data_IF_438868226891
#
_entry.id   IF_438868226891
#
_cell.length_a   1.000
_cell.length_b   1.000
_cell.length_c   1.000
_cell.angle_alpha   90.00
_cell.angle_beta   90.00
_cell.angle_gamma   90.00
#
_symmetry.space_group_name_H-M   'P 1'
#
loop_
_entity.id
_entity.type
_entity.pdbx_description
1 polymer ?
#
# COMPACT_ATOMS: atom_id res chain seq x y z
N UNK A 1 -8.11 -7.28 12.07
CA UNK A 1 -8.32 -6.98 10.78
C UNK A 1 -6.81 -7.61 10.54
N UNK A 2 -6.79 -8.65 9.54
CA UNK A 2 -5.94 -9.34 8.34
C UNK A 2 -5.35 -7.99 6.94
N UNK A 3 -5.65 -6.85 7.54
CA UNK A 3 -5.27 -5.81 6.01
C UNK A 3 -4.42 -5.90 5.70
N UNK A 4 -2.58 -6.35 6.07
CA UNK A 4 -1.62 -6.47 4.99
C UNK A 4 -2.02 -8.00 4.02
N UNK A 5 -2.49 -9.00 4.60
CA UNK A 5 -3.04 -10.20 3.71
C UNK A 5 -3.94 -10.02 2.67
N UNK A 6 -5.19 -8.89 3.17
CA UNK A 6 -6.03 -8.43 2.00
C UNK A 6 -5.96 -7.49 1.33
N UNK A 7 -4.74 -6.69 1.05
CA UNK A 7 -3.79 -5.99 0.63
C UNK A 7 -3.11 -6.70 -0.90
N UNK A 8 -2.59 -8.05 -0.74
CA UNK A 8 -1.99 -8.89 -1.44
C UNK A 8 -2.90 -8.97 -2.67
N UNK A 9 -3.67 -9.92 -1.41
CA UNK A 9 -5.08 -10.05 -2.56
C UNK A 9 -5.95 -9.83 -3.19
N UNK A 10 -6.40 -8.44 -2.69
CA UNK A 10 -6.62 -7.26 -3.51
C UNK A 10 -5.74 -7.02 -4.50
N UNK A 11 -4.83 -7.11 -4.96
CA UNK A 11 -3.72 -6.63 -5.74
C UNK A 11 -2.39 -7.80 -6.05
N UNK A 12 -2.57 -8.69 -6.68
CA UNK A 12 -1.92 -9.75 -6.56
C UNK A 12 -0.80 -9.41 -7.43
N UNK A 13 -1.14 -8.98 -8.50
CA UNK A 13 -0.42 -8.53 -9.81
C UNK A 13 0.66 -7.26 -9.88
N UNK A 14 0.01 -6.48 -8.67
CA UNK A 14 0.88 -5.47 -8.28
C UNK A 14 1.49 -5.03 -6.92
N UNK A 15 1.31 -6.13 -6.26
CA UNK A 15 1.83 -6.19 -4.76
C UNK A 15 2.49 -8.06 -4.98
N UNK A 16 4.01 -7.44 -4.64
CA UNK A 16 4.94 -8.54 -4.53
C UNK A 16 5.09 -8.81 -2.75
N UNK A 17 4.91 -8.09 -2.42
CA UNK A 17 5.17 -8.42 -0.52
C UNK A 17 4.49 -7.10 0.31
N UNK A 18 3.75 -6.85 1.18
CA UNK A 18 3.16 -6.38 2.39
C UNK A 18 4.20 -6.89 3.61
N UNK A 19 4.73 -5.72 4.09
CA UNK A 19 5.81 -5.75 5.39
C UNK A 19 5.04 -4.72 6.53
N UNK A 20 5.16 -5.01 7.71
CA UNK A 20 4.70 -3.91 8.80
C UNK A 20 3.66 -4.19 10.22
N UNK A 21 2.97 -3.45 10.31
CA UNK A 21 2.35 -3.30 11.30
C UNK A 21 0.58 -2.81 11.61
N UNK A 22 -0.01 -2.48 12.55
CA UNK A 22 -1.06 -1.98 12.32
C UNK A 22 -1.15 -0.26 11.76
N UNK A 23 0.13 0.07 12.32
CA UNK A 23 0.49 1.67 11.95
C UNK A 23 0.59 2.17 10.59
N UNK A 24 1.68 0.86 10.56
CA UNK A 24 2.42 1.03 9.57
C UNK A 24 3.05 -0.01 8.58
N UNK A 25 2.24 0.17 7.08
CA UNK A 25 2.76 -0.95 6.11
C UNK A 25 3.89 -0.38 4.88
N UNK A 26 4.63 -1.14 4.48
CA UNK A 26 5.53 -1.26 3.82
C UNK A 26 4.92 -1.91 2.63
N UNK A 27 5.24 -1.39 1.78
CA UNK A 27 4.44 -2.29 0.50
C UNK A 27 5.08 -2.18 -0.99
N UNK A 28 5.82 -3.68 -0.95
CA UNK A 28 6.71 -3.91 -2.25
C UNK A 28 5.78 -4.32 -3.51
N UNK A 29 6.28 -3.27 -4.50
CA UNK A 29 5.34 -3.40 -6.02
C UNK A 29 5.67 -4.10 -6.73
N UNK A 30 5.57 -4.50 -8.32
CA UNK A 30 5.83 -4.51 -8.98
C UNK A 30 6.64 -3.62 -9.56
N UNK A 31 7.83 -3.25 -10.53
CA UNK A 31 8.42 -2.58 -10.58
C UNK A 31 7.69 -1.44 -12.03
N UNK A 32 6.58 -2.30 -12.70
CA UNK A 32 5.69 -1.58 -13.83
C UNK A 32 4.59 -1.02 -12.53
N UNK A 33 4.63 -1.05 -11.91
CA UNK A 33 3.77 -0.37 -10.98
C UNK A 33 3.79 1.29 -11.24
N UNK A 34 2.20 2.03 -11.88
CA UNK A 34 1.95 3.34 -11.37
C UNK A 34 1.51 3.82 -9.91
N UNK A 35 2.84 3.99 -9.52
CA UNK A 35 2.78 4.33 -7.76
C UNK A 35 1.73 5.92 -7.55
N UNK A 36 1.57 6.87 -8.30
CA UNK A 36 0.52 7.77 -8.27
C UNK A 36 -0.75 7.32 -8.81
N UNK A 37 -1.13 6.65 -9.55
CA UNK A 37 -2.11 6.00 -9.79
C UNK A 37 -2.55 4.85 -8.77
N UNK A 38 -2.02 3.88 -8.16
CA UNK A 38 -1.97 2.87 -7.16
C UNK A 38 -2.57 4.12 -6.08
N UNK A 39 -1.95 4.90 -5.24
CA UNK A 39 -2.42 5.63 -4.48
C UNK A 39 -3.14 5.83 -4.15
N UNK A 40 -4.09 6.86 -6.04
CA UNK A 40 -5.40 7.14 -5.59
C UNK A 40 -6.37 6.29 -6.01
N UNK A 41 -5.91 5.08 -6.17
CA UNK A 41 -6.78 3.95 -5.99
C UNK A 41 -6.93 3.20 -4.51
N UNK A 42 -5.74 3.64 -3.79
CA UNK A 42 -6.11 3.06 -2.58
C UNK A 42 -6.84 4.45 -1.44
N UNK A 43 -6.60 5.63 -1.72
CA UNK A 43 -7.21 6.63 -0.84
C UNK A 43 -8.59 6.63 -1.54
N UNK A 44 -9.50 6.17 -2.62
CA UNK A 44 -10.55 5.86 -2.68
C UNK A 44 -11.05 5.13 -2.44
N UNK A 45 -10.13 3.82 -2.34
CA UNK A 45 -11.02 2.41 -1.29
C UNK A 45 -10.91 2.56 0.12
N UNK A 46 -10.31 3.18 0.25
CA UNK A 46 -9.71 3.14 1.67
C UNK A 46 -10.14 4.16 2.64
N UNK A 47 -11.04 5.02 2.36
CA UNK A 47 -11.27 6.68 2.39
C UNK A 47 -12.12 6.61 3.81
N UNK A 48 -12.75 5.25 4.01
CA UNK A 48 -13.49 4.99 5.30
C UNK A 48 -12.80 4.14 6.55
N UNK A 49 -11.28 4.35 6.40
CA UNK A 49 -10.89 3.64 7.51
C UNK A 49 -10.62 4.11 8.71
N UNK A 50 -11.40 3.06 9.31
CA UNK A 50 -11.68 3.47 11.09
C UNK A 50 -10.11 4.30 12.08
N UNK A 51 -9.25 3.74 11.49
CA UNK A 51 -7.84 4.58 12.11
C UNK A 51 -7.04 4.75 10.62
N UNK A 52 -6.58 5.88 10.73
CA UNK A 52 -5.34 6.01 10.30
C UNK A 52 -4.81 5.07 9.92
N UNK A 53 -3.84 5.02 8.68
CA UNK A 53 -2.60 3.62 8.52
C UNK A 53 -1.90 4.70 7.56
N UNK A 54 -0.68 4.33 7.41
CA UNK A 54 0.46 5.06 6.89
C UNK A 54 1.06 3.55 5.98
N UNK A 55 0.93 4.00 4.60
CA UNK A 55 1.56 3.32 3.70
C UNK A 55 2.67 4.02 3.36
N UNK A 56 3.94 3.10 3.10
CA UNK A 56 5.04 3.35 2.27
C UNK A 56 5.34 1.79 1.33
N UNK A 57 5.27 2.85 0.22
CA UNK A 57 5.09 2.45 -1.18
C UNK A 57 6.53 2.34 -1.96
N UNK A 58 7.30 1.27 -2.41
CA UNK A 58 8.25 1.00 -2.85
C UNK A 58 8.36 0.22 -4.25
N UNK A 59 8.96 0.42 -5.10
CA UNK A 59 9.37 -0.42 -6.26
C UNK A 59 10.37 -1.30 -5.66
N UNK A 60 9.85 -2.90 -6.10
CA UNK A 60 11.05 -3.99 -6.11
C UNK A 60 12.47 -3.18 -6.19
N UNK A 61 13.28 -2.74 -7.09
CA UNK A 61 14.49 -2.38 -7.85
C UNK A 61 14.50 -0.92 -7.19
N UNK A 62 13.84 -0.35 -6.12
CA UNK A 62 14.33 1.28 -5.74
C UNK A 62 14.29 0.91 -4.45
N UNK A 63 15.03 2.10 -4.00
CA UNK A 63 15.34 2.23 -2.72
C UNK A 63 14.64 3.07 -1.92
N UNK A 64 13.91 4.19 -3.29
CA UNK A 64 13.11 5.10 -2.72
C UNK A 64 11.36 4.93 -2.42
N UNK A 65 11.01 5.17 -1.36
CA UNK A 65 9.81 4.75 -0.76
C UNK A 65 8.84 6.29 -0.72
N UNK A 66 7.34 5.83 -1.47
CA UNK A 66 6.74 7.38 -1.28
C UNK A 66 5.52 6.74 -0.20
N UNK A 67 5.48 7.80 0.60
CA UNK A 67 4.73 7.76 1.93
C UNK A 67 3.42 8.15 1.30
N UNK A 68 2.42 7.33 1.86
CA UNK A 68 0.92 7.47 1.62
C UNK A 68 0.02 7.27 3.11
N UNK A 69 -0.80 8.21 3.46
CA UNK A 69 -1.05 8.14 4.72
C UNK A 69 -2.73 8.18 4.39
N UNK A 70 -3.27 6.95 4.42
CA UNK A 70 -4.78 6.52 4.39
C UNK A 70 -5.40 7.01 5.64
N UNK A 71 -6.63 8.19 5.31
CA UNK A 71 -7.44 9.04 6.60
C UNK A 71 -8.77 8.62 6.56
N UNK A 72 -9.63 7.91 7.83
CA UNK A 72 -11.04 8.43 7.57
C UNK A 72 -11.24 9.54 7.09
#
# INVERSE_FOLDING_TARGET
>A
MEFPHELKELYPDKIIEVRGNAEALTVILNKDVDIQKLSREFERKFHDLNEPMTLFLKHEDKQDFEKLVLKA
#
